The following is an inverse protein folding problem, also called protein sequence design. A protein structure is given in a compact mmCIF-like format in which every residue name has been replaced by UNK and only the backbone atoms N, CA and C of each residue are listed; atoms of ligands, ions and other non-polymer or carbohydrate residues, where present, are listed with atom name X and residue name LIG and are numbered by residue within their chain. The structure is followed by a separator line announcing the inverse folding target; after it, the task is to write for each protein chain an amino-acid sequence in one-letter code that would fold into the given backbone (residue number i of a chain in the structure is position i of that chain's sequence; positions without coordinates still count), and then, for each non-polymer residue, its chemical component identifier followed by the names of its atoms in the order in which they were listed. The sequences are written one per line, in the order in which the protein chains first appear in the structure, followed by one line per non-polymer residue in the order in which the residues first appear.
data_IF_035883554376
#
_entry.id   IF_035883554376
#
_cell.length_a   1.000
_cell.length_b   1.000
_cell.length_c   1.000
_cell.angle_alpha   90.00
_cell.angle_beta   90.00
_cell.angle_gamma   90.00
#
_symmetry.space_group_name_H-M   'P 1'
#
loop_
_entity.id
_entity.type
_entity.pdbx_description
1 polymer ?
#
# COMPACT_ATOMS: atom_id res chain seq x y z
N UNK A 1 27.66 12.19 1.72
CA UNK A 1 26.20 12.12 2.25
C UNK A 1 26.16 11.19 4.08
N UNK A 2 25.08 11.56 4.85
CA UNK A 2 25.25 10.89 6.13
C UNK A 2 24.79 9.75 6.07
N UNK A 3 25.48 8.84 6.62
CA UNK A 3 25.44 7.11 6.48
C UNK A 3 23.88 6.81 6.98
N UNK A 4 23.50 7.68 7.82
CA UNK A 4 21.86 7.47 8.63
C UNK A 4 20.98 7.95 7.51
N UNK A 5 21.30 8.44 6.89
CA UNK A 5 20.28 9.05 5.76
C UNK A 5 19.96 7.21 4.96
N UNK A 6 21.44 7.01 4.00
CA UNK A 6 21.71 5.76 3.19
C UNK A 6 20.65 4.89 4.10
N UNK A 7 20.88 4.47 5.45
CA UNK A 7 20.41 3.59 6.32
C UNK A 7 19.05 3.25 6.57
N UNK A 8 18.39 4.70 6.21
CA UNK A 8 16.82 5.03 6.47
C UNK A 8 16.30 4.66 5.18
N UNK A 9 16.93 5.22 3.77
CA UNK A 9 16.67 4.99 2.76
C UNK A 9 16.33 3.86 2.29
N UNK A 10 17.46 2.81 2.44
CA UNK A 10 17.35 1.07 2.69
C UNK A 10 16.86 0.61 3.09
N UNK A 11 16.00 1.00 4.41
CA UNK A 11 15.32 0.08 4.99
C UNK A 11 13.75 0.07 4.33
N UNK A 12 13.50 2.04 4.29
CA UNK A 12 12.39 2.04 3.44
C UNK A 12 12.10 1.27 2.23
N UNK A 13 13.40 1.17 1.41
CA UNK A 13 13.30 0.17 0.26
C UNK A 13 12.76 -1.18 0.15
N UNK A 14 13.87 -1.67 1.54
CA UNK A 14 13.03 -3.23 2.10
C UNK A 14 11.62 -3.52 1.98
N UNK A 15 11.47 -2.33 2.78
CA UNK A 15 9.65 -2.58 3.05
C UNK A 15 9.04 -2.76 2.23
N UNK A 16 9.38 -1.51 0.97
CA UNK A 16 8.63 -1.51 -0.04
C UNK A 16 8.66 -2.72 -1.13
N UNK A 17 10.34 -3.15 -1.26
CA UNK A 17 10.08 -4.59 -2.14
C UNK A 17 9.49 -5.45 -1.56
N UNK A 18 9.69 -5.74 0.12
CA UNK A 18 8.75 -6.86 0.68
C UNK A 18 7.23 -6.31 0.18
N UNK A 19 6.47 -5.46 0.12
CA UNK A 19 5.40 -5.07 -0.24
C UNK A 19 4.97 -5.66 -1.51
N UNK A 20 5.53 -5.29 -2.58
CA UNK A 20 5.66 -5.67 -4.02
C UNK A 20 5.24 -6.89 -4.03
N UNK A 21 5.88 -7.73 -3.13
CA UNK A 21 6.03 -9.08 -2.96
C UNK A 21 4.81 -9.71 -2.69
N UNK A 22 3.71 -9.21 -2.14
CA UNK A 22 2.47 -9.28 -1.44
C UNK A 22 1.88 -10.64 -1.52
N UNK A 23 1.56 -10.02 -3.38
CA UNK A 23 1.31 -10.67 -4.18
C UNK A 23 1.90 -12.23 -4.75
N UNK A 24 2.90 -12.36 -4.73
CA UNK A 24 3.25 -13.75 -4.86
C UNK A 24 2.95 -15.00 -3.82
N UNK A 25 2.66 -14.70 -2.70
CA UNK A 25 1.90 -15.57 -1.86
C UNK A 25 0.32 -15.58 -2.48
N UNK A 26 -0.60 -14.51 -2.81
CA UNK A 26 -2.04 -14.29 -3.13
C UNK A 26 -2.20 -15.31 -4.24
N UNK A 27 -1.08 -15.71 -5.35
CA UNK A 27 -1.15 -16.16 -6.64
C UNK A 27 -1.24 -17.66 -6.58
N UNK A 28 -0.84 -18.00 -4.54
CA UNK A 28 -0.74 -19.21 -4.11
C UNK A 28 -2.31 -19.94 -3.92
N UNK A 29 -3.02 -19.08 -3.67
CA UNK A 29 -4.70 -19.23 -2.92
C UNK A 29 -5.22 -19.96 -3.90
N UNK A 30 -5.80 -20.81 -3.66
CA UNK A 30 -6.59 -22.25 -3.90
C UNK A 30 -8.26 -21.71 -4.05
N UNK A 31 -9.03 -21.75 -4.79
CA UNK A 31 -10.54 -22.38 -4.68
C UNK A 31 -11.05 -20.91 -3.76
N UNK A 32 -10.62 -20.11 -3.47
CA UNK A 32 -11.39 -18.65 -2.75
C UNK A 32 -11.49 -17.62 -3.91
N UNK A 33 -12.35 -17.11 -3.64
CA UNK A 33 -13.23 -15.83 -4.38
C UNK A 33 -12.30 -15.05 -3.80
N UNK A 34 -12.24 -13.76 -4.62
CA UNK A 34 -11.42 -12.69 -3.73
C UNK A 34 -11.95 -11.84 -2.82
N UNK A 35 -13.22 -11.46 -2.54
CA UNK A 35 -13.20 -10.78 -1.33
C UNK A 35 -13.15 -12.35 0.07
N UNK A 36 -13.31 -13.53 -0.35
CA UNK A 36 -12.84 -14.50 0.58
C UNK A 36 -11.07 -14.19 1.21
N UNK A 37 -10.32 -14.14 0.10
CA UNK A 37 -8.72 -14.19 0.12
C UNK A 37 -8.47 -12.94 1.02
N UNK A 38 -9.30 -11.51 0.26
CA UNK A 38 -9.37 -10.09 0.71
C UNK A 38 -9.21 -9.96 1.87
N UNK A 39 -10.27 -10.37 2.64
CA UNK A 39 -10.78 -10.40 4.08
C UNK A 39 -9.93 -10.96 4.93
N UNK A 40 -9.09 -12.27 4.50
CA UNK A 40 -8.53 -12.86 5.64
C UNK A 40 -6.99 -12.28 5.50
N UNK A 41 -6.68 -11.80 4.31
CA UNK A 41 -5.33 -11.44 4.09
C UNK A 41 -5.22 -9.65 4.78
N UNK A 42 -6.34 -9.15 4.38
CA UNK A 42 -6.75 -8.33 5.24
C UNK A 42 -6.84 -8.21 6.83
N UNK A 43 -7.23 -8.83 7.18
CA UNK A 43 -7.70 -9.29 8.83
C UNK A 43 -5.96 -9.17 9.17
N UNK A 44 -4.92 -9.63 8.98
CA UNK A 44 -3.53 -10.57 9.23
C UNK A 44 -2.79 -8.55 8.73
N UNK A 45 -3.14 -8.56 7.21
CA UNK A 45 -1.98 -6.73 7.11
C UNK A 45 -2.55 -5.81 7.54
N UNK A 46 -3.47 -5.79 8.29
CA UNK A 46 -4.37 -4.73 8.45
C UNK A 46 -4.90 -4.30 10.22
N UNK A 47 -4.98 -5.82 10.66
CA UNK A 47 -5.27 -5.63 12.12
C UNK A 47 -4.24 -6.33 13.22
N UNK A 48 -3.88 -8.16 12.97
CA UNK A 48 -2.87 -8.61 13.50
C UNK A 48 -1.46 -7.70 13.39
N UNK A 49 -0.34 -7.71 12.06
CA UNK A 49 0.96 -7.28 12.06
C UNK A 49 0.41 -5.68 12.98
N UNK A 50 -0.24 -5.08 12.36
CA UNK A 50 0.01 -3.44 12.64
C UNK A 50 -0.26 -3.72 14.86
N UNK A 51 -1.03 -4.61 15.02
CA UNK A 51 -1.72 -4.47 16.44
C UNK A 51 -0.09 -4.97 16.76
N UNK A 52 0.44 -6.20 16.44
CA UNK A 52 2.09 -6.49 16.91
C UNK A 52 2.76 -5.27 17.17
N UNK A 53 2.76 -4.71 16.00
CA UNK A 53 3.52 -3.87 15.56
C UNK A 53 3.39 -2.64 16.68
N UNK A 54 2.43 -2.35 16.87
CA UNK A 54 1.73 -1.67 18.50
C UNK A 54 2.09 -2.25 19.86
N UNK A 55 1.99 -3.29 20.35
CA UNK A 55 2.59 -4.06 21.43
C UNK A 55 4.35 -3.65 21.44
N UNK A 56 4.72 -3.94 20.63
CA UNK A 56 6.32 -3.74 19.88
C UNK A 56 6.57 -2.23 20.59
N UNK A 57 5.62 -0.84 20.40
CA UNK A 57 6.08 0.22 20.50
C UNK A 57 5.52 0.78 22.12
N UNK A 58 5.02 -0.17 23.01
CA UNK A 58 4.67 -0.01 24.13
C UNK A 58 5.63 -0.69 25.27
N UNK A 59 6.27 1.22 25.80
CA UNK A 59 6.81 0.69 26.84
C UNK A 59 6.37 -0.60 27.87
N UNK A 60 7.38 -1.22 29.10
CA UNK A 60 7.17 -1.98 29.95
C UNK A 60 6.33 -1.13 30.99
N UNK A 61 5.41 -2.26 31.10
CA UNK A 61 4.95 -1.28 32.86
C UNK A 61 3.61 -0.73 32.39
N UNK A 62 3.51 -0.57 31.09
CA UNK A 62 2.23 0.43 30.28
C UNK A 62 1.41 -0.54 29.26
N UNK A 63 0.15 -0.05 28.98
CA UNK A 63 -0.82 -1.39 28.27
C UNK A 63 -1.34 -0.44 26.84
N UNK A 64 -1.82 -0.52 25.74
CA UNK A 64 -2.88 -0.22 24.64
C UNK A 64 -3.85 0.82 25.02
N UNK A 65 -4.95 0.31 26.16
CA UNK A 65 -5.55 0.63 26.89
C UNK A 65 -5.23 2.22 27.58
N UNK A 66 -4.04 1.79 27.95
CA UNK A 66 -3.62 3.66 28.76
C UNK A 66 -3.22 4.60 27.70
N UNK A 67 -2.43 3.85 26.42
CA UNK A 67 -2.35 4.52 25.12
C UNK A 67 -3.45 5.45 24.77
N UNK A 68 -4.70 4.82 24.46
CA UNK A 68 -5.30 5.56 23.75
C UNK A 68 -6.59 6.11 25.12
N UNK A 69 -6.54 5.78 26.56
CA UNK A 69 -7.20 6.78 27.67
C UNK A 69 -6.36 8.39 27.29
N UNK A 70 -4.60 8.08 27.20
CA UNK A 70 -4.05 9.50 27.28
C UNK A 70 -3.88 10.25 25.96
N UNK A 71 -4.74 9.59 25.23
CA UNK A 71 -4.03 10.52 23.45
C UNK A 71 -5.67 10.79 23.43
N UNK A 72 -5.55 12.42 23.04
CA UNK A 72 -7.10 13.17 22.68
C UNK A 72 -7.85 12.37 21.60
N UNK A 73 -9.07 12.57 21.87
CA UNK A 73 -10.45 11.74 21.43
C UNK A 73 -10.10 11.79 20.04
N UNK A 74 -10.17 13.56 19.80
CA UNK A 74 -9.87 13.91 18.49
C UNK A 74 -8.83 13.77 17.38
N UNK A 75 -8.05 13.79 17.90
CA UNK A 75 -6.43 13.10 16.85
C UNK A 75 -6.78 11.56 17.07
N UNK A 76 -7.21 10.61 17.90
CA UNK A 76 -8.04 8.77 17.84
C UNK A 76 -8.97 8.96 16.57
N UNK A 77 -10.18 9.68 16.72
CA UNK A 77 -10.90 9.70 15.76
C UNK A 77 -10.72 10.59 13.91
N UNK A 78 -10.17 11.02 13.95
CA UNK A 78 -8.93 11.66 12.48
C UNK A 78 -8.26 10.72 12.37
N UNK A 79 -7.56 9.79 13.36
CA UNK A 79 -6.72 8.89 12.73
C UNK A 79 -7.16 7.55 12.23
N UNK A 80 -8.60 7.28 12.82
CA UNK A 80 -9.27 6.50 12.05
C UNK A 80 -9.96 6.54 11.31
N UNK A 81 -10.97 7.65 10.90
CA UNK A 81 -11.21 8.19 9.66
C UNK A 81 -10.66 8.31 8.82
N UNK A 82 -9.59 8.94 8.78
CA UNK A 82 -8.89 8.91 7.47
C UNK A 82 -8.28 7.72 6.59
N UNK A 83 -8.00 6.72 7.95
CA UNK A 83 -8.19 5.06 7.86
C UNK A 83 -9.61 4.55 6.69
N UNK A 84 -10.32 4.92 7.27
CA UNK A 84 -11.57 4.53 6.61
C UNK A 84 -11.74 5.27 5.42
N UNK A 85 -11.52 5.92 4.76
CA UNK A 85 -11.10 7.10 3.78
C UNK A 85 -10.36 6.34 2.85
N UNK A 86 -9.05 6.19 3.25
CA UNK A 86 -8.39 5.02 2.70
C UNK A 86 -8.58 3.71 2.10
N UNK A 87 -9.48 2.97 3.27
CA UNK A 87 -9.95 1.79 2.88
C UNK A 87 -10.71 1.88 1.58
N UNK A 88 -11.39 3.30 1.12
CA UNK A 88 -12.51 3.30 -0.21
C UNK A 88 -11.24 3.15 -1.36
N UNK A 89 -10.20 4.25 -1.00
CA UNK A 89 -8.87 3.99 -1.98
C UNK A 89 -8.30 2.67 -1.81
N UNK A 90 -8.26 1.66 -1.06
CA UNK A 90 -7.66 0.59 -1.40
C UNK A 90 -8.91 -0.39 -2.73
N UNK A 91 -10.39 -0.36 -2.38
CA UNK A 91 -11.25 -0.71 -3.09
C UNK A 91 -11.36 -0.50 -4.58
N UNK A 92 -10.80 1.26 -4.67
CA UNK A 92 -11.15 1.43 -6.19
C UNK A 92 -9.65 0.81 -6.81
N UNK A 93 -8.18 0.80 -5.88
CA UNK A 93 -7.48 0.69 -6.51
C UNK A 93 -7.63 -0.38 -7.60
N UNK A 94 -8.42 -1.65 -7.67
CA UNK A 94 -8.23 -2.94 -8.66
C UNK A 94 -9.37 -2.61 -9.80
N UNK A 95 -10.25 -1.59 -9.21
CA UNK A 95 -10.82 -0.77 -10.25
C UNK A 95 -10.50 -0.15 -11.32
N UNK A 96 -9.25 0.56 -11.24
CA UNK A 96 -8.37 1.65 -11.81
C UNK A 96 -7.45 0.60 -13.09
N UNK A 97 -7.05 -0.41 -12.28
CA UNK A 97 -6.01 -1.81 -12.80
C UNK A 97 -7.02 -2.14 -14.23
N UNK A 98 -8.13 -2.39 -13.80
CA UNK A 98 -8.95 -2.81 -14.42
C UNK A 98 -9.41 -1.97 -15.79
N UNK A 99 -9.74 -0.86 -15.56
CA UNK A 99 -9.75 0.36 -16.59
C UNK A 99 -8.79 0.70 -17.72
N UNK A 100 -7.66 1.27 -16.84
CA UNK A 100 -5.95 1.23 -17.28
C UNK A 100 -5.14 0.41 -17.75
N UNK A 101 -5.29 -0.95 -17.03
CA UNK A 101 -4.33 -1.97 -17.29
C UNK A 101 -3.21 -1.72 -15.80
N UNK A 102 -2.71 -2.73 -15.66
CA UNK A 102 -1.94 -2.71 -14.04
C UNK A 102 -1.25 -1.40 -14.14
N UNK A 103 -0.30 -1.67 -14.81
CA UNK A 103 0.99 -0.63 -14.61
C UNK A 103 0.70 1.01 -14.69
N UNK A 104 -0.62 1.62 -15.83
CA UNK A 104 -1.06 2.91 -15.91
C UNK A 104 -2.01 3.11 -14.88
N UNK A 105 -2.63 2.02 -14.22
CA UNK A 105 -3.56 2.04 -13.27
C UNK A 105 -2.69 2.41 -12.28
N UNK A 106 -2.14 1.61 -11.84
CA UNK A 106 -1.10 1.75 -10.50
C UNK A 106 -0.50 2.78 -10.48
N UNK A 107 0.36 3.87 -11.72
CA UNK A 107 1.26 4.37 -11.39
C UNK A 107 0.38 5.61 -11.50
N UNK A 108 -1.01 5.94 -12.00
CA UNK A 108 -1.82 6.96 -11.64
C UNK A 108 -2.23 7.08 -10.19
N UNK A 109 -2.58 6.05 -9.47
CA UNK A 109 -3.18 5.88 -8.54
C UNK A 109 -1.95 6.26 -7.44
N UNK A 110 -0.99 5.88 -7.05
CA UNK A 110 -0.03 5.50 -6.09
C UNK A 110 1.06 7.07 -6.31
N UNK A 111 0.76 7.51 -7.67
CA UNK A 111 1.15 8.95 -8.05
C UNK A 111 0.63 9.86 -7.22
N UNK A 112 -0.66 9.71 -7.25
CA UNK A 112 -1.81 10.60 -6.84
C UNK A 112 -1.48 10.80 -5.52
N UNK A 113 -1.64 9.26 -4.74
CA UNK A 113 -1.28 8.89 -3.25
C UNK A 113 0.02 9.91 -3.02
N UNK A 114 1.23 9.27 -3.50
CA UNK A 114 1.88 9.75 -3.11
C UNK A 114 2.55 11.53 -2.81
N UNK A 115 1.99 11.96 -4.16
CA UNK A 115 2.15 13.60 -3.79
C UNK A 115 0.50 14.00 -3.12
N UNK A 116 -0.17 13.69 -2.84
CA UNK A 116 -1.07 14.16 -2.23
C UNK A 116 -1.01 13.59 -0.23
N UNK A 117 -0.94 12.37 -0.08
CA UNK A 117 -0.28 11.90 0.71
C UNK A 117 0.76 12.66 1.75
N UNK A 118 1.48 13.52 0.94
CA UNK A 118 2.71 14.51 1.39
C UNK A 118 1.79 15.78 1.44
N UNK A 119 1.02 16.53 0.86
CA UNK A 119 0.89 17.69 0.95
C UNK A 119 -0.19 17.76 1.65
N UNK A 120 -1.09 16.74 1.84
CA UNK A 120 -2.43 16.67 2.47
C UNK A 120 -2.47 16.70 4.06
N UNK A 121 -1.36 16.09 4.46
CA UNK A 121 -1.55 16.02 5.44
C UNK A 121 -1.29 17.62 6.54
N UNK A 122 0.05 18.26 6.30
CA UNK A 122 0.25 19.34 6.68
C UNK A 122 -1.09 20.17 6.10
N UNK A 123 -1.31 20.68 5.12
CA UNK A 123 -2.42 21.39 4.97
C UNK A 123 -3.44 21.29 5.62
N UNK A 124 -4.38 19.98 5.49
CA UNK A 124 -5.28 19.69 6.58
C UNK A 124 -5.10 19.81 7.89
N UNK A 125 -3.96 19.28 8.58
CA UNK A 125 -2.99 19.82 9.91
C UNK A 125 -3.14 21.57 10.41
N UNK A 126 -2.89 22.38 9.25
CA UNK A 126 -2.71 23.92 9.04
C UNK A 126 -3.73 24.17 9.77
N UNK A 127 -5.35 23.54 9.27
CA UNK A 127 -6.56 24.14 9.17
C UNK A 127 -6.96 24.18 10.56
N UNK A 128 -6.50 22.95 11.25
CA UNK A 128 -6.98 22.72 12.65
C UNK A 128 -6.02 23.13 14.10
N UNK A 129 -4.68 23.45 13.78
CA UNK A 129 -3.84 23.64 14.31
C UNK A 129 -2.88 24.39 13.96
N UNK A 130 -2.97 25.49 13.10
CA UNK A 130 -2.43 26.77 12.66
C UNK A 130 -0.91 27.09 13.13
N UNK A 131 -1.24 27.44 14.81
CA UNK A 131 -0.06 27.74 15.86
C UNK A 131 0.71 26.88 15.60
N UNK A 132 0.75 25.62 15.30
CA UNK A 132 2.11 23.81 15.30
C UNK A 132 2.89 24.61 13.68
N UNK A 133 2.15 25.16 13.14
CA UNK A 133 2.43 26.01 11.79
C UNK A 133 3.26 24.60 10.65
N UNK A 134 2.19 23.66 10.41
CA UNK A 134 3.04 22.65 10.02
C UNK A 134 3.02 22.58 8.47
N UNK A 135 2.73 24.11 7.76
CA UNK A 135 3.23 24.08 6.44
C UNK A 135 4.81 24.47 6.19
N UNK A 136 5.64 25.07 7.43
CA UNK A 136 6.88 24.66 6.83
C UNK A 136 7.58 23.17 6.89
N UNK A 137 6.55 22.40 6.75
CA UNK A 137 7.51 20.95 6.40
C UNK A 137 7.07 20.92 4.84
N UNK A 138 6.60 21.56 4.01
CA UNK A 138 6.68 21.87 2.59
C UNK A 138 7.26 22.68 1.88
N UNK A 139 8.22 22.59 2.08
CA UNK A 139 9.76 23.21 1.58
C UNK A 139 9.51 23.53 0.21
N UNK A 140 10.39 24.46 -0.83
CA UNK A 140 10.85 24.04 -1.90
C UNK A 140 11.61 22.85 -2.32
N UNK A 141 12.31 22.05 -1.58
CA UNK A 141 12.64 20.97 -1.49
C UNK A 141 11.88 19.82 -1.65
N UNK A 142 11.11 20.06 -0.59
CA UNK A 142 9.95 19.03 -0.86
C UNK A 142 9.19 19.13 -1.93
N UNK A 143 8.71 20.26 -2.50
CA UNK A 143 8.22 20.50 -3.51
C UNK A 143 8.48 20.12 -4.81
N UNK A 144 10.08 20.41 -5.09
CA UNK A 144 10.93 19.65 -6.03
C UNK A 144 10.33 18.41 -6.10
N UNK A 145 10.87 17.87 -4.68
CA UNK A 145 10.96 16.24 -4.21
C UNK A 145 9.62 15.78 -4.93
N UNK A 146 8.88 15.59 -4.53
CA UNK A 146 6.93 15.41 -4.88
C UNK A 146 7.13 15.37 -6.28
N UNK A 147 7.26 16.64 -6.98
CA UNK A 147 7.28 16.90 -8.70
C UNK A 147 8.14 15.60 -9.20
N UNK A 148 9.28 15.63 -9.08
CA UNK A 148 10.26 14.61 -9.28
C UNK A 148 10.25 13.35 -9.48
N UNK A 149 9.40 12.72 -8.59
CA UNK A 149 8.89 11.28 -7.82
C UNK A 149 7.24 11.46 -9.45
N UNK A 150 7.01 12.47 -9.20
CA UNK A 150 5.45 12.22 -10.10
C UNK A 150 5.72 11.87 -11.38
N UNK A 151 7.07 12.81 -11.81
CA UNK A 151 7.85 12.78 -12.84
C UNK A 151 8.27 11.20 -13.39
N UNK A 152 8.93 10.99 -12.59
CA UNK A 152 9.49 9.52 -12.54
C UNK A 152 8.41 8.18 -12.14
N UNK A 153 7.39 8.24 -11.53
CA UNK A 153 6.24 7.35 -12.00
C UNK A 153 5.50 7.61 -12.74
N UNK A 154 5.47 8.69 -13.48
CA UNK A 154 4.54 8.78 -15.20
C UNK A 154 5.38 8.30 -16.34
N UNK A 155 7.06 8.08 -16.14
CA UNK A 155 7.39 7.72 -16.83
C UNK A 155 8.02 6.06 -16.79
N UNK A 156 7.76 5.58 -15.44
CA UNK A 156 7.41 4.28 -15.54
C UNK A 156 6.32 3.49 -15.47
N UNK A 157 5.00 4.16 -15.40
CA UNK A 157 3.50 4.15 -15.59
C UNK A 157 3.28 3.76 -17.14
N UNK A 158 3.94 4.93 -18.19
CA UNK A 158 4.27 4.81 -19.62
C UNK A 158 4.67 3.97 -20.08
N UNK A 159 6.03 3.15 -19.83
CA UNK A 159 6.94 2.50 -20.42
C UNK A 159 6.18 0.93 -19.74
N UNK A 160 5.53 0.91 -18.90
CA UNK A 160 4.88 -0.20 -18.09
C UNK A 160 3.56 -0.62 -19.32
N UNK A 161 2.83 0.78 -19.62
CA UNK A 161 1.88 0.58 -20.08
C UNK A 161 2.26 0.11 -21.99
N UNK A 162 3.19 0.41 -22.47
CA UNK A 162 3.68 0.77 -23.77
C UNK A 162 4.26 -1.24 -23.62
N UNK A 163 4.93 -1.40 -22.82
CA UNK A 163 5.43 -2.90 -22.80
C UNK A 163 4.42 -3.79 -22.77
N UNK A 164 3.19 -3.53 -21.95
CA UNK A 164 2.28 -4.37 -21.98
C UNK A 164 1.57 -4.31 -23.40
N UNK A 165 1.20 -3.09 -23.92
CA UNK A 165 0.69 -3.11 -25.17
C UNK A 165 1.27 -4.01 -26.30
N UNK A 166 2.77 -4.04 -25.78
CA UNK A 166 3.56 -4.68 -27.45
C UNK A 166 3.42 -6.46 -27.05
N UNK A 167 2.94 -6.81 -25.74
CA UNK A 167 2.73 -7.88 -25.40
C UNK A 167 1.22 -8.75 -25.44
N UNK A 168 0.24 -7.54 -25.62
CA UNK A 168 -0.86 -8.17 -25.93
C UNK A 168 -1.77 -8.84 -27.03
N UNK A 169 -2.26 -9.74 -27.31
CA UNK A 169 -2.84 -10.42 -28.88
C UNK A 169 -3.56 -9.19 -28.87
N UNK A 170 -3.24 -9.75 -30.60
CA UNK A 170 -3.91 -8.47 -31.52
C UNK A 170 -5.60 -8.42 -31.56
N UNK A 171 -6.28 -9.30 -30.94
CA UNK A 171 -7.77 -9.35 -30.71
C UNK A 171 -8.30 -8.66 -29.08
N UNK A 172 -7.49 -7.72 -28.63
CA UNK A 172 -7.22 -7.03 -27.05
C UNK A 172 -7.09 -5.83 -27.93
N UNK A 173 -6.58 -5.48 -28.75
CA UNK A 173 -5.83 -4.16 -29.23
C UNK A 173 -7.33 -2.94 -29.29
N UNK A 174 -8.46 -4.19 -29.60
CA UNK A 174 -9.69 -3.11 -30.32
C UNK A 174 -10.66 -2.61 -29.69
N UNK A 175 -10.70 -3.16 -28.04
CA UNK A 175 -11.75 -2.35 -27.22
C UNK A 175 -11.74 -1.42 -26.20
N UNK A 176 -10.32 -0.83 -26.22
CA UNK A 176 -10.14 0.35 -25.09
C UNK A 176 -10.25 1.60 -25.63
N UNK A 177 -11.11 2.20 -26.54
CA UNK A 177 -11.50 3.24 -27.44
C UNK A 177 -12.56 4.44 -26.21
N UNK A 178 -11.89 5.27 -25.93
CA UNK A 178 -12.91 6.69 -25.76
C UNK A 178 -13.27 6.94 -24.37
N UNK A 179 -14.76 6.63 -24.17
CA UNK A 179 -14.99 6.94 -22.59
C UNK A 179 -14.93 6.20 -21.43
N UNK A 180 -14.27 5.00 -21.73
CA UNK A 180 -14.09 4.10 -20.64
C UNK A 180 -12.31 3.98 -20.44
N UNK A 181 -11.82 4.95 -20.98
CA UNK A 181 -10.29 4.91 -20.61
C UNK A 181 -9.93 6.35 -19.65
N UNK A 182 -11.00 7.52 -20.08
CA UNK A 182 -11.48 8.44 -19.04
C UNK A 182 -11.80 8.31 -17.99
N UNK A 183 -12.57 7.68 -17.77
CA UNK A 183 -13.72 7.05 -16.55
C UNK A 183 -12.60 6.13 -15.67
N UNK A 184 -11.32 5.62 -16.21
CA UNK A 184 -10.53 5.12 -15.59
C UNK A 184 -9.38 5.79 -14.79
N UNK A 185 -9.29 6.79 -15.49
CA UNK A 185 -8.33 7.94 -15.28
C UNK A 185 -9.33 8.45 -14.23
N UNK A 186 -10.28 9.25 -14.09
CA UNK A 186 -10.77 9.27 -12.73
C UNK A 186 -10.76 8.48 -12.02
N UNK A 187 -11.26 7.51 -11.80
CA UNK A 187 -10.97 6.70 -10.97
C UNK A 187 -9.52 6.51 -10.30
N UNK A 188 -8.76 6.13 -10.97
CA UNK A 188 -7.23 5.91 -10.64
C UNK A 188 -6.91 7.54 -9.95
N UNK A 189 -7.52 8.60 -10.40
CA UNK A 189 -7.28 9.95 -9.20
C UNK A 189 -8.08 9.80 -8.40
N UNK A 190 -9.34 9.54 -8.02
CA UNK A 190 -9.88 9.03 -6.71
C UNK A 190 -9.06 7.78 -6.05
N UNK A 191 -9.14 6.96 -6.37
CA UNK A 191 -7.96 6.19 -6.07
C UNK A 191 -6.96 7.34 -5.06
N UNK A 192 -5.79 7.77 -5.45
CA UNK A 192 -4.85 8.18 -5.18
C UNK A 192 -5.26 8.80 -4.12
N UNK A 193 -6.16 10.04 -4.58
CA UNK A 193 -6.60 10.80 -3.29
C UNK A 193 -6.99 10.33 -1.89
N UNK A 194 -8.11 9.29 -2.20
CA UNK A 194 -8.52 8.32 -0.74
C UNK A 194 -7.61 7.78 -0.31
N UNK A 195 -6.32 7.31 -1.07
CA UNK A 195 -5.01 6.03 -0.70
C UNK A 195 -3.86 7.42 -0.26
N UNK A 196 -4.14 8.47 -0.17
CA UNK A 196 -3.51 9.39 0.29
C UNK A 196 -3.59 9.93 1.68
N UNK A 197 -5.28 9.68 2.28
CA UNK A 197 -5.70 9.88 3.28
C UNK A 197 -4.93 8.96 4.27
N UNK A 198 -4.32 7.64 4.41
CA UNK A 198 -3.78 7.00 4.89
C UNK A 198 -2.07 7.97 5.89
N UNK A 199 -1.61 8.56 4.82
CA UNK A 199 -0.22 9.72 5.39
C UNK A 199 -0.86 10.52 6.26
N UNK A 200 -2.45 11.00 5.97
CA UNK A 200 -3.08 12.35 6.67
C UNK A 200 -3.02 11.59 8.03
N UNK A 201 -4.02 10.66 7.85
CA UNK A 201 -4.22 9.65 9.26
C UNK A 201 -2.62 9.62 10.28
N UNK A 202 -1.86 9.05 9.82
CA UNK A 202 -0.44 9.07 10.35
C UNK A 202 0.37 10.77 11.48
N UNK A 203 -0.46 11.81 10.11
CA UNK A 203 -0.30 13.09 10.46
C UNK A 203 -0.79 13.45 11.87
N UNK A 204 -2.48 13.09 12.00
CA UNK A 204 -2.81 13.01 13.31
C UNK A 204 -2.30 12.21 14.51
N UNK A 205 -1.96 10.91 13.90
CA UNK A 205 -1.67 9.79 14.67
C UNK A 205 -0.18 10.19 15.42
N UNK A 206 0.79 11.16 14.85
CA UNK A 206 2.00 11.22 15.20
C UNK A 206 2.38 11.37 16.56
N UNK A 207 1.49 11.77 17.14
CA UNK A 207 1.89 11.82 18.76
C UNK A 207 1.52 11.03 19.57
N UNK A 208 -0.02 9.76 18.99
CA UNK A 208 0.12 8.56 19.76
C UNK A 208 1.29 7.79 19.89
N UNK A 209 1.86 7.93 20.59
CA UNK A 209 2.76 6.89 21.55
C UNK A 209 2.96 7.37 22.99
N UNK A 210 3.49 6.81 23.99
CA UNK A 210 3.93 7.30 24.85
C UNK A 210 5.24 7.70 24.82
N UNK A 211 5.94 8.70 25.79
CA UNK A 211 7.60 9.58 25.49
C UNK A 211 8.51 8.64 25.76
N UNK A 212 8.53 7.53 26.32
CA UNK A 212 9.32 6.69 26.60
C UNK A 212 9.41 5.27 25.35
N UNK A 213 8.50 5.35 24.14
CA UNK A 213 8.74 4.33 23.29
C UNK A 213 9.61 4.81 22.40
N UNK A 214 10.44 3.99 21.99
CA UNK A 214 11.78 4.18 21.25
C UNK A 214 11.25 4.84 19.82
N UNK A 215 12.39 5.72 19.50
CA UNK A 215 11.75 6.55 18.18
C UNK A 215 11.89 5.48 17.16
N UNK A 216 11.98 4.78 16.86
CA UNK A 216 12.02 3.29 16.12
C UNK A 216 10.58 3.34 15.80
N UNK A 217 9.76 3.39 16.84
CA UNK A 217 8.58 2.72 16.47
C UNK A 217 7.42 3.69 16.80
N UNK A 218 7.47 5.19 17.20
CA UNK A 218 6.69 6.19 17.16
C UNK A 218 5.41 6.03 15.96
N UNK A 219 5.52 5.59 14.83
CA UNK A 219 4.56 5.99 14.11
C UNK A 219 3.94 4.41 14.29
N UNK A 220 4.08 3.43 14.69
CA UNK A 220 3.60 2.04 14.99
C UNK A 220 1.95 2.14 15.31
N UNK A 221 1.53 2.79 16.55
CA UNK A 221 0.49 3.05 17.19
C UNK A 221 -0.54 3.78 16.01
N UNK A 222 -0.23 5.15 15.32
CA UNK A 222 -0.66 5.50 14.17
C UNK A 222 -1.30 4.42 13.35
N UNK A 223 -0.34 3.76 12.86
CA UNK A 223 -0.32 2.60 11.66
C UNK A 223 -1.56 1.60 11.58
N UNK A 224 -1.41 1.36 12.79
CA UNK A 224 -2.69 0.35 13.58
C UNK A 224 -3.79 1.00 13.66
N UNK A 225 -4.44 2.10 14.01
CA UNK A 225 -5.33 3.30 13.59
C UNK A 225 -5.92 3.54 12.46
N UNK A 226 -4.77 3.35 11.96
CA UNK A 226 -5.26 4.04 10.33
C UNK A 226 -5.74 2.40 9.41
N UNK A 227 -5.08 1.63 9.99
CA UNK A 227 -5.02 0.17 9.16
C UNK A 227 -6.69 -0.40 9.88
N UNK A 228 -6.67 -0.01 11.32
CA UNK A 228 -8.37 -0.50 11.62
C UNK A 228 -9.24 0.20 11.01
N UNK A 229 -8.62 1.34 10.71
CA UNK A 229 -9.86 1.77 9.97
C UNK A 229 -10.10 1.65 7.86
N UNK A 230 -9.20 1.28 7.64
CA UNK A 230 -9.24 0.95 6.46
C UNK A 230 -9.64 -0.77 6.47
N UNK A 231 -9.25 -1.42 7.15
CA UNK A 231 -9.95 -2.66 7.78
C UNK A 231 -11.24 -2.84 7.74
N UNK A 232 -11.94 -1.60 8.60
CA UNK A 232 -13.39 -1.60 8.42
C UNK A 232 -14.18 -1.61 7.11
N UNK A 233 -13.76 -0.68 6.27
CA UNK A 233 -14.17 -0.31 5.28
C UNK A 233 -14.28 -2.00 4.25
N UNK A 234 -13.19 -1.86 4.35
CA UNK A 234 -12.74 -3.39 3.35
C UNK A 234 -13.60 -4.77 3.94
N UNK A 235 -13.63 -4.59 5.43
CA UNK A 235 -14.31 -6.29 5.73
C UNK A 235 -15.73 -5.76 5.61
N UNK A 236 -16.83 -4.45 5.43
CA UNK A 236 -17.69 -4.46 5.25
C UNK A 236 -18.30 -5.21 3.35
N UNK A 237 -17.30 -4.23 2.85
CA UNK A 237 -17.29 -4.79 1.36
C UNK A 237 -17.23 -6.18 1.34
N UNK A 238 -16.14 -6.42 1.75
CA UNK A 238 -16.02 -8.19 1.70
C UNK A 238 -17.12 -9.10 1.83
N UNK A 239 -17.63 -8.67 2.99
CA UNK A 239 -18.72 -9.57 4.03
C UNK A 239 -20.11 -9.13 2.72
N UNK A 240 -20.28 -8.07 2.10
CA UNK A 240 -21.10 -7.93 2.02
C UNK A 240 -21.33 -8.33 -0.01
N UNK A 241 -20.04 -8.62 -0.67
CA UNK A 241 -19.83 -9.39 -1.69
C UNK A 241 -19.84 -10.92 -1.35
N UNK A 242 -19.29 -11.48 -0.22
CA UNK A 242 -19.61 -12.45 0.28
C UNK A 242 -21.16 -13.57 0.29
N UNK A 243 -21.91 -12.63 0.68
CA UNK A 243 -23.07 -12.62 0.91
C UNK A 243 -24.17 -12.73 -0.61
N UNK A 244 -23.87 -11.64 -1.59
CA UNK A 244 -24.14 -11.77 -2.94
C UNK A 244 -23.47 -12.79 -3.54
N UNK A 245 -22.77 -12.96 -3.24
CA UNK A 245 -21.98 -14.46 -4.47
C UNK A 245 -22.06 -15.47 -4.18
N UNK A 246 -22.78 -15.52 -2.86
CA UNK A 246 -22.53 -16.92 -1.91
C UNK A 246 -21.60 -17.74 -1.65
N UNK A 247 -20.50 -16.53 -1.74
CA UNK A 247 -18.95 -17.62 -1.32
C UNK A 247 -18.96 -17.55 0.09
N UNK A 248 -19.95 -17.75 0.82
CA UNK A 248 -18.81 -18.11 2.39
C UNK A 248 -18.62 -19.40 2.48
N UNK A 249 -18.87 -20.45 1.66
CA UNK A 249 -18.72 -22.30 1.57
C UNK A 249 -16.91 -21.81 1.56
N UNK A 250 -16.23 -20.93 0.91
CA UNK A 250 -15.20 -20.76 0.44
C UNK A 250 -14.28 -21.17 1.58
N UNK A 251 -14.68 -20.42 3.17
CA UNK A 251 -14.18 -20.60 4.56
C UNK A 251 -14.07 -22.27 5.30
N UNK A 252 -15.13 -22.87 4.62
CA UNK A 252 -15.28 -24.13 4.82
C UNK A 252 -14.51 -25.53 3.86
N UNK A 253 -13.82 -25.38 2.89
CA UNK A 253 -13.27 -26.03 2.23
C UNK A 253 -11.63 -26.76 3.02
N UNK A 254 -11.91 -28.07 3.46
CA UNK A 254 -11.17 -28.30 4.72
C UNK A 254 -9.77 -28.40 3.65
N UNK A 255 -10.05 -29.01 2.54
CA UNK A 255 -8.53 -29.05 1.62
C UNK A 255 -7.61 -28.07 1.25
N UNK A 256 -7.99 -26.86 1.03
CA UNK A 256 -7.04 -25.69 0.55
C UNK A 256 -7.16 -24.49 2.16
N UNK A 257 -7.90 -24.57 3.17
CA UNK A 257 -7.80 -23.84 4.32
C UNK A 257 -6.25 -23.41 4.81
N UNK A 258 -5.76 -24.35 5.01
CA UNK A 258 -4.20 -24.56 5.71
C UNK A 258 -3.19 -23.81 4.71
N UNK A 259 -3.38 -24.33 3.25
CA UNK A 259 -2.59 -23.63 2.19
C UNK A 259 -3.16 -22.66 2.35
N UNK A 260 -4.29 -21.78 2.08
CA UNK A 260 -4.29 -20.25 2.29
C UNK A 260 -4.19 -19.51 3.38
N UNK A 261 -4.86 -19.92 4.36
CA UNK A 261 -4.64 -19.27 5.58
C UNK A 261 -2.88 -18.84 5.40
N UNK A 262 -2.14 -19.80 5.26
CA UNK A 262 -0.60 -20.03 5.35
C UNK A 262 -0.43 -18.54 4.17
N UNK A 263 -0.82 -18.36 3.04
CA UNK A 263 -0.60 -17.68 1.83
C UNK A 263 -1.17 -16.11 2.14
N UNK A 264 -2.27 -16.24 3.38
CA UNK A 264 -3.01 -14.82 3.62
C UNK A 264 -2.37 -14.27 4.79
N UNK A 265 -1.57 -15.64 5.31
CA UNK A 265 -0.70 -14.68 6.85
C UNK A 265 0.65 -13.81 6.57
N UNK A 266 0.86 -14.89 5.13
CA UNK A 266 3.10 -14.40 4.56
C UNK A 266 2.42 -13.13 4.01
N UNK A 267 1.37 -13.21 3.03
CA UNK A 267 0.74 -11.74 2.50
C UNK A 267 0.30 -10.82 3.12
N UNK A 268 0.19 -10.52 4.23
CA UNK A 268 -0.38 -10.18 5.07
C UNK A 268 0.77 -9.17 6.04
N UNK A 269 1.77 -10.37 5.90
CA UNK A 269 3.01 -9.79 6.75
C UNK A 269 3.87 -8.90 5.53
N UNK A 270 4.23 -9.24 4.20
CA UNK A 270 4.66 -8.47 3.25
C UNK A 270 3.93 -7.59 3.32
N UNK A 271 2.53 -7.22 2.99
CA UNK A 271 2.26 -5.83 2.87
C UNK A 271 2.79 -5.10 4.21
N UNK A 272 2.53 -5.44 5.19
CA UNK A 272 2.52 -4.51 6.57
C UNK A 272 4.19 -4.41 6.22
N UNK A 273 5.01 -4.90 5.93
CA UNK A 273 6.32 -4.78 6.24
C UNK A 273 7.13 -3.39 5.40
N UNK A 274 6.24 -2.67 4.74
CA UNK A 274 6.36 -1.32 3.94
C UNK A 274 6.33 -0.46 5.12
N UNK A 275 5.23 -0.43 6.16
CA UNK A 275 4.88 0.84 6.98
C UNK A 275 5.82 0.46 8.35
N UNK A 276 6.40 -0.69 8.64
CA UNK A 276 6.99 -0.88 9.97
C UNK A 276 8.24 -0.70 9.32
N UNK A 277 8.84 -0.62 7.88
CA UNK A 277 10.03 -0.36 6.74
C UNK A 277 10.29 1.24 7.44
N UNK A 278 9.05 1.70 6.78
CA UNK A 278 8.79 3.18 7.34
C UNK A 278 8.94 3.52 8.24
N UNK A 279 8.03 3.59 9.49
CA UNK A 279 8.86 3.65 10.86
C UNK A 279 10.06 3.87 11.26
N UNK A 280 10.49 2.36 10.92
CA UNK A 280 12.46 2.15 11.27
C UNK A 280 12.81 3.25 10.30
N UNK A 281 12.64 3.44 9.48
CA UNK A 281 13.44 4.47 8.37
C UNK A 281 13.65 5.75 8.75
N UNK A 282 12.39 6.18 8.70
CA UNK A 282 11.90 7.85 9.47
C UNK A 282 13.04 8.17 10.57
N UNK A 283 13.53 7.29 11.28
CA UNK A 283 14.07 7.66 12.51
C UNK A 283 15.76 8.12 12.49
N UNK A 284 16.23 7.58 11.08
CA UNK A 284 17.17 7.92 10.45
C UNK A 284 17.67 9.25 9.47
N UNK A 285 16.46 9.42 9.24
CA UNK A 285 16.17 10.91 8.36
C UNK A 285 15.77 11.88 8.99
N UNK A 286 15.92 11.83 10.30
CA UNK A 286 15.37 13.42 11.12
C UNK A 286 16.63 13.97 10.99
N UNK A 287 18.01 13.69 10.45
CA UNK A 287 19.01 14.93 10.30
C UNK A 287 18.95 15.81 8.85
N UNK A 288 17.66 15.04 8.65
CA UNK A 288 16.97 15.99 6.94
C UNK A 288 16.21 15.93 7.35
N UNK A 289 14.68 16.90 8.04
CA UNK A 289 13.50 17.36 7.68
C UNK A 289 12.66 16.89 6.14
N UNK A 290 13.75 17.50 5.09
CA UNK A 290 12.72 17.13 4.09
C UNK A 290 12.61 15.77 3.92
N UNK A 291 13.71 14.99 3.68
CA UNK A 291 13.83 13.29 3.41
C UNK A 291 12.68 12.88 4.50
N UNK A 292 12.68 13.16 5.50
CA UNK A 292 11.53 12.71 6.46
C UNK A 292 10.40 13.05 6.24
N UNK A 293 9.87 14.70 5.52
CA UNK A 293 8.85 14.57 5.18
C UNK A 293 8.18 13.96 3.55
N UNK A 294 9.04 13.62 2.64
CA UNK A 294 9.25 13.11 1.22
C UNK A 294 9.21 11.67 1.93
N UNK A 295 9.50 10.76 3.01
CA UNK A 295 9.86 9.25 3.25
C UNK A 295 8.21 8.48 2.30
N UNK A 296 7.26 9.41 2.97
CA UNK A 296 6.00 8.82 2.55
C UNK A 296 5.75 8.61 0.82
N UNK A 297 5.90 9.55 0.39
CA UNK A 297 6.02 9.76 -1.08
C UNK A 297 7.53 8.90 -1.69
N UNK A 298 8.67 8.80 -1.23
CA UNK A 298 9.43 7.81 -1.97
C UNK A 298 8.74 6.46 -1.58
N UNK A 299 8.58 5.98 -0.38
CA UNK A 299 8.14 4.37 0.05
C UNK A 299 6.83 4.50 -1.71
N UNK A 300 5.90 4.80 -1.58
CA UNK A 300 4.81 5.32 -2.30
C UNK A 300 5.74 5.08 -4.04
N UNK A 301 7.02 5.71 -4.71
CA UNK A 301 7.84 5.74 -5.04
C UNK A 301 7.84 4.20 -6.35
N UNK A 302 8.68 3.68 -4.62
CA UNK A 302 9.45 3.40 -4.70
C UNK A 302 8.77 1.58 -5.27
N UNK A 303 7.41 1.72 -3.91
CA UNK A 303 6.11 0.47 -4.53
C UNK A 303 5.73 0.18 -6.25
N UNK A 304 6.03 1.41 -6.75
CA UNK A 304 5.52 1.78 -7.97
C UNK A 304 6.62 1.04 -9.13
N UNK A 305 8.09 1.20 -8.62
CA UNK A 305 9.11 0.45 -9.63
C UNK A 305 9.09 -0.79 -8.93
N UNK A 306 9.11 -1.29 -8.12
CA UNK A 306 9.53 -2.63 -7.84
C UNK A 306 8.13 -4.01 -8.46
N UNK A 307 6.87 -3.18 -7.95
CA UNK A 307 5.51 -3.65 -8.70
C UNK A 307 6.01 -3.76 -10.23
N UNK A 308 6.53 -2.96 -10.95
CA UNK A 308 6.28 -3.41 -12.41
C UNK A 308 7.56 -4.18 -12.63
N UNK A 309 8.45 -3.89 -11.93
CA UNK A 309 9.88 -5.22 -12.15
C UNK A 309 9.14 -6.62 -11.72
N UNK A 310 8.43 -6.71 -10.26
CA UNK A 310 8.00 -7.99 -10.33
C UNK A 310 7.68 -8.39 -11.05
N UNK A 311 6.39 -8.02 -11.75
CA UNK A 311 5.28 -8.46 -12.25
C UNK A 311 5.89 -8.79 -14.20
N UNK A 312 6.80 -8.14 -15.07
CA UNK A 312 7.92 -8.27 -15.83
C UNK A 312 8.75 -9.34 -15.35
N UNK A 313 9.28 -9.84 -14.54
CA UNK A 313 10.05 -10.68 -13.83
C UNK A 313 9.17 -12.18 -14.40
N UNK A 314 8.36 -12.38 -13.58
CA UNK A 314 7.12 -13.36 -13.49
C UNK A 314 6.39 -13.70 -14.87
N UNK A 315 6.33 -13.00 -15.63
CA UNK A 315 5.61 -12.92 -17.04
C UNK A 315 7.04 -13.91 -17.85
N UNK A 316 7.81 -13.12 -17.79
CA UNK A 316 9.26 -13.72 -18.35
C UNK A 316 9.31 -14.99 -17.84
N UNK A 317 9.57 -15.57 -16.45
CA UNK A 317 9.83 -16.59 -16.47
C UNK A 317 8.63 -17.47 -16.85
N UNK A 318 7.16 -17.48 -16.74
CA UNK A 318 6.24 -18.34 -16.85
C UNK A 318 6.40 -18.07 -18.90
N UNK A 319 6.48 -17.69 -19.44
CA UNK A 319 6.91 -17.83 -21.13
C UNK A 319 8.17 -18.29 -21.24
N UNK A 320 9.47 -18.12 -20.67
CA UNK A 320 10.28 -18.85 -21.11
C UNK A 320 9.79 -20.83 -20.03
N UNK A 321 8.89 -21.08 -19.39
CA UNK A 321 8.53 -22.38 -18.51
C UNK A 321 7.56 -22.78 -19.82
N UNK A 322 6.90 -22.26 -20.28
CA UNK A 322 5.84 -22.36 -21.41
C UNK A 322 6.56 -22.85 -22.76
N UNK A 323 7.71 -21.96 -23.31
CA UNK A 323 8.49 -22.49 -24.22
C UNK A 323 9.15 -23.64 -24.00
N UNK A 324 9.84 -23.95 -22.94
CA UNK A 324 10.64 -25.41 -22.51
C UNK A 324 10.03 -26.66 -22.91
N UNK A 325 8.10 -26.24 -22.15
CA UNK A 325 7.20 -27.39 -22.18
C UNK A 325 6.88 -27.70 -23.41
N UNK A 326 6.72 -26.67 -24.47
CA UNK A 326 6.54 -26.88 -25.93
C UNK A 326 7.89 -27.76 -26.62
N UNK A 327 8.92 -27.14 -26.18
CA UNK A 327 10.04 -27.73 -26.74
C UNK A 327 10.50 -28.96 -26.34
N UNK A 328 10.00 -29.35 -25.10
CA UNK A 328 9.88 -31.19 -24.63
C UNK A 328 8.78 -31.76 -25.50
N UNK A 329 7.28 -31.03 -25.59
CA UNK A 329 6.61 -32.01 -26.33
C UNK A 329 6.97 -31.86 -27.47
N UNK A 330 7.48 -31.33 -28.23
CA UNK A 330 7.86 -31.32 -29.64
C UNK A 330 9.15 -32.36 -29.89
N UNK A 331 9.85 -32.38 -28.88
CA UNK A 331 10.84 -33.71 -28.76
C UNK A 331 10.59 -34.80 -28.63
N UNK A 332 9.35 -35.14 -27.97
CA UNK A 332 8.54 -36.07 -28.24
C UNK A 332 7.91 -37.20 -28.86
N UNK A 333 7.61 -36.11 -29.81
CA UNK A 333 6.80 -36.73 -31.20
C UNK A 333 7.50 -36.99 -32.75
N UNK A 334 8.96 -36.32 -32.65
CA UNK A 334 10.24 -37.13 -33.63
C UNK A 334 10.51 -38.52 -32.47
#
# INVERSE_FOLDING_TARGET
MDINIIIGLFIIAIGSFCHSSCYVPINKIKEWSWESYWLVQGFFAWLVFPFLGTIAAIPEGNSISELLLQTDTFHLLMTILFGVLWGVGGLTFGLSMRYLGVALGQSISLGTCAALGTIMGPVILNTFYPELNPMKQLTGAVMIGVLVTLIGIAIIGIAGAMRAATLAPETSKANKKGNSFYKGIIIALLCGFMSGCFNVGLTFGQNIHFTATPALFHTLPATFLVTLGGFFTNAVYCLYQNNKNHTWGDYAKGNTWGNNLVFCILAGGLWYSQFFGLSLGKNFLLSSPALLTLSFCILMALNVVFSNNGESSYKSGRDARRKLLQSSYSALLY
#
